data_IF_890900520982
#
_entry.id   IF_890900520982
#
_cell.length_a   1.000
_cell.length_b   1.000
_cell.length_c   1.000
_cell.angle_alpha   90.00
_cell.angle_beta   90.00
_cell.angle_gamma   90.00
#
_symmetry.space_group_name_H-M   'P 1'
#
loop_
_entity.id
_entity.type
_entity.pdbx_description
1 polymer ?
#
# COMPACT_ATOMS: atom_id res chain seq x y z
N UNK A 1 -13.93 29.78 23.98
CA UNK A 1 -14.44 28.68 22.92
C UNK A 1 -13.15 27.73 23.81
N UNK A 2 -13.92 26.65 23.79
CA UNK A 2 -13.00 25.25 24.42
C UNK A 2 -12.66 24.34 23.27
N UNK A 3 -11.50 24.53 22.71
CA UNK A 3 -11.16 23.84 21.36
C UNK A 3 -10.93 22.40 22.11
N UNK A 4 -12.08 21.73 22.56
CA UNK A 4 -11.63 20.29 22.22
C UNK A 4 -11.00 19.72 21.00
N UNK A 5 -9.80 19.28 21.45
CA UNK A 5 -9.04 18.33 21.11
C UNK A 5 -9.75 17.09 20.34
N UNK A 6 -9.89 16.90 19.48
CA UNK A 6 -10.36 15.36 18.94
C UNK A 6 -9.71 14.36 18.65
N UNK A 7 -9.75 13.03 19.06
CA UNK A 7 -8.82 12.69 19.11
C UNK A 7 -9.23 11.11 18.33
N UNK A 8 -8.94 10.23 17.03
CA UNK A 8 -9.45 9.66 16.49
C UNK A 8 -9.24 8.31 17.28
N UNK A 9 -10.25 7.48 17.01
CA UNK A 9 -10.29 6.16 17.95
C UNK A 9 -9.66 4.88 17.14
N UNK A 10 -9.37 3.80 17.48
CA UNK A 10 -8.53 2.71 17.09
C UNK A 10 -9.10 2.19 15.55
N UNK A 11 -10.85 2.39 15.35
CA UNK A 11 -11.07 1.93 14.11
C UNK A 11 -11.13 2.74 13.03
N UNK A 12 -11.38 4.13 13.44
CA UNK A 12 -10.39 5.67 12.60
C UNK A 12 -9.23 5.46 11.91
N UNK A 13 -8.09 4.87 13.14
CA UNK A 13 -6.99 5.01 12.60
C UNK A 13 -6.89 4.09 11.72
N UNK A 14 -7.37 2.75 12.21
CA UNK A 14 -7.18 1.53 11.29
C UNK A 14 -7.65 1.61 9.71
N UNK A 15 -8.66 2.79 9.75
CA UNK A 15 -9.67 2.98 8.05
C UNK A 15 -8.37 3.90 7.43
N UNK A 16 -7.65 5.03 8.22
CA UNK A 16 -6.96 5.62 7.59
C UNK A 16 -5.78 5.01 7.48
N UNK A 17 -5.21 4.28 8.08
CA UNK A 17 -3.94 3.20 8.05
C UNK A 17 -4.24 2.13 6.45
N UNK A 18 -5.64 1.73 6.59
CA UNK A 18 -5.93 1.03 5.25
C UNK A 18 -5.79 1.63 3.62
N UNK A 19 -6.36 2.70 4.04
CA UNK A 19 -5.75 3.92 2.84
C UNK A 19 -5.20 4.26 2.27
N UNK A 20 -3.94 4.36 3.32
CA UNK A 20 -2.41 4.81 2.82
C UNK A 20 -1.98 3.03 2.47
N UNK A 21 -2.10 2.39 2.56
CA UNK A 21 -1.86 1.08 2.30
C UNK A 21 -2.03 0.81 0.54
N UNK A 22 -3.45 1.19 0.38
CA UNK A 22 -4.37 0.73 -0.65
C UNK A 22 -3.25 2.22 -1.58
N UNK A 23 -3.43 3.36 -1.15
CA UNK A 23 -2.75 4.54 -1.88
C UNK A 23 -1.39 3.77 -2.21
N UNK A 24 -0.10 3.17 -1.14
CA UNK A 24 0.84 2.53 -1.45
C UNK A 24 0.86 1.54 -2.22
N UNK A 25 0.00 1.06 -2.41
CA UNK A 25 -0.07 -0.35 -3.37
C UNK A 25 0.04 -0.22 -4.76
N UNK A 26 -0.93 0.93 -5.66
CA UNK A 26 -1.09 1.59 -6.37
C UNK A 26 -0.08 2.22 -6.95
N UNK A 27 0.76 2.90 -5.87
CA UNK A 27 2.20 3.89 -6.38
C UNK A 27 3.32 2.72 -6.68
N UNK A 28 3.33 1.98 -5.69
CA UNK A 28 4.91 0.44 -5.84
C UNK A 28 4.13 -0.11 -7.51
N UNK A 29 2.48 -0.37 -7.85
CA UNK A 29 2.38 -1.14 -8.86
C UNK A 29 2.69 -0.11 -9.80
N UNK A 30 2.50 0.94 -10.04
CA UNK A 30 2.90 1.82 -11.07
C UNK A 30 4.60 2.36 -11.48
N UNK A 31 5.24 2.04 -10.55
CA UNK A 31 6.77 1.71 -10.09
C UNK A 31 6.89 0.71 -11.11
N UNK A 32 6.72 -0.36 -10.36
CA UNK A 32 7.04 -1.58 -10.95
C UNK A 32 6.54 -2.09 -12.40
N UNK A 33 5.46 -0.92 -13.04
CA UNK A 33 5.38 -1.06 -14.53
C UNK A 33 6.00 -0.48 -15.27
N UNK A 34 6.27 1.22 -14.71
CA UNK A 34 7.33 1.84 -15.26
C UNK A 34 8.73 1.35 -15.45
N UNK A 35 9.26 0.48 -14.63
CA UNK A 35 10.53 -0.06 -14.74
C UNK A 35 10.58 -1.18 -15.45
N UNK A 36 9.48 -2.08 -15.87
CA UNK A 36 8.74 -3.15 -16.97
C UNK A 36 8.76 -1.83 -18.40
N UNK A 37 8.56 -1.27 -18.48
CA UNK A 37 8.49 -0.41 -19.88
C UNK A 37 9.79 0.33 -20.01
N UNK A 38 10.71 0.38 -19.05
CA UNK A 38 11.61 0.91 -19.29
C UNK A 38 12.65 -0.05 -19.65
N UNK A 39 12.98 -0.98 -19.45
CA UNK A 39 13.37 -2.54 -19.72
C UNK A 39 13.27 -2.91 -21.17
N UNK A 40 11.73 -2.95 -21.27
CA UNK A 40 11.00 -3.46 -22.75
C UNK A 40 11.05 -2.51 -23.83
N UNK A 41 12.15 -1.06 -23.87
CA UNK A 41 12.73 0.03 -24.50
C UNK A 41 13.68 -0.09 -24.38
N UNK A 42 14.70 -0.85 -24.09
CA UNK A 42 15.76 -1.12 -23.73
C UNK A 42 16.67 -0.64 -22.46
N UNK A 43 15.93 -0.43 -21.64
CA UNK A 43 16.76 0.15 -20.43
C UNK A 43 17.37 -0.64 -19.56
N UNK A 44 18.45 -0.48 -18.59
CA UNK A 44 18.90 -1.22 -17.75
C UNK A 44 18.17 -2.25 -17.19
N UNK A 45 19.16 -3.01 -16.71
CA UNK A 45 18.34 -4.20 -16.05
C UNK A 45 18.32 -3.83 -14.64
N UNK A 46 16.88 -4.02 -13.66
CA UNK A 46 17.13 -3.26 -12.53
C UNK A 46 16.73 -4.33 -11.30
N UNK A 47 16.95 -5.47 -11.27
CA UNK A 47 16.48 -6.53 -10.93
C UNK A 47 16.16 -6.59 -9.28
N UNK A 48 17.35 -5.96 -8.19
CA UNK A 48 17.55 -5.50 -6.98
C UNK A 48 16.13 -4.52 -7.15
N UNK A 49 15.67 -3.72 -7.41
CA UNK A 49 14.87 -2.89 -7.38
C UNK A 49 13.17 -3.71 -7.99
N UNK A 50 13.10 -4.43 -8.69
CA UNK A 50 11.89 -4.72 -8.90
C UNK A 50 11.92 -6.10 -7.26
N UNK A 51 12.94 -6.63 -7.20
CA UNK A 51 12.44 -7.96 -6.20
C UNK A 51 12.15 -6.67 -4.56
N UNK A 52 12.57 -6.05 -4.28
CA UNK A 52 12.45 -4.84 -2.98
C UNK A 52 10.74 -4.20 -3.57
N UNK A 53 10.14 -4.05 -4.47
CA UNK A 53 9.47 -3.65 -4.50
C UNK A 53 7.91 -4.39 -4.88
N UNK A 54 8.45 -5.77 -5.34
CA UNK A 54 7.20 -6.56 -4.80
C UNK A 54 7.44 -7.62 -3.33
N UNK A 55 8.69 -7.39 -2.83
CA UNK A 55 8.51 -7.62 -1.42
C UNK A 55 8.07 -6.90 -0.59
N UNK A 56 7.92 -5.50 -1.32
CA UNK A 56 6.35 -4.53 -0.03
C UNK A 56 5.40 -4.46 -0.93
N UNK A 57 5.51 -4.95 -1.84
CA UNK A 57 4.03 -4.65 -2.25
C UNK A 57 3.00 -6.29 -1.65
N UNK A 58 3.99 -7.67 -1.47
CA UNK A 58 3.62 -8.50 -0.61
C UNK A 58 3.05 -8.23 0.49
N UNK A 59 3.73 -7.30 1.34
CA UNK A 59 3.75 -6.99 2.96
C UNK A 59 2.54 -6.16 3.03
N UNK A 60 2.32 -5.32 1.87
CA UNK A 60 1.27 -4.45 1.88
C UNK A 60 -0.33 -5.66 1.85
N UNK A 61 -0.04 -6.28 0.95
CA UNK A 61 -0.94 -7.76 -0.07
C UNK A 61 -1.46 -7.83 1.70
N UNK A 62 -0.38 -8.94 2.45
CA UNK A 62 -1.31 -9.65 3.71
C UNK A 62 -1.65 -8.45 4.56
N UNK A 63 -1.44 -7.41 4.69
CA UNK A 63 -2.39 -6.23 5.87
C UNK A 63 -3.51 -6.04 5.03
N UNK A 64 -3.59 -5.69 3.98
CA UNK A 64 -5.16 -5.86 3.00
C UNK A 64 -5.78 -6.80 3.50
N UNK A 65 -5.44 -7.46 3.37
CA UNK A 65 -6.33 -9.17 3.41
C UNK A 65 -6.97 -9.11 4.79
N UNK A 66 -5.92 -8.99 5.67
CA UNK A 66 -5.60 -9.38 6.98
C UNK A 66 -7.42 -8.54 7.15
N UNK A 67 -7.54 -6.95 6.94
CA UNK A 67 -8.87 -6.32 7.21
C UNK A 67 -10.06 -6.63 7.20
N UNK A 68 -9.51 -7.56 5.69
CA UNK A 68 -10.72 -7.92 4.34
C UNK A 68 -11.40 -8.99 5.21
N UNK A 69 -10.93 -9.76 6.07
CA UNK A 69 -11.48 -10.86 6.62
C UNK A 69 -12.09 -10.39 8.30
N UNK A 70 -11.97 -9.05 8.97
CA UNK A 70 -12.92 -8.56 9.93
C UNK A 70 -13.84 -7.86 9.55
N UNK A 71 -14.51 -7.49 8.45
CA UNK A 71 -15.91 -7.07 7.82
C UNK A 71 -16.77 -7.82 7.44
N UNK A 72 -17.13 -8.83 8.03
CA UNK A 72 -18.76 -9.30 7.93
C UNK A 72 -19.34 -9.27 9.34
N UNK A 73 -20.48 -7.93 9.63
CA UNK A 73 -21.43 -8.18 10.16
C UNK A 73 -22.51 -9.46 10.19
N UNK A 74 -22.46 -9.89 10.99
CA UNK A 74 -23.58 -11.11 11.19
C UNK A 74 -25.07 -10.13 11.54
#
# INVERSE_FOLDING_TARGET
>A
MNDEIWLPDMSEIASWLAERCRAERTRLRNELAFIQGDRARGGPPREDLVAALKLRLAAIDVHLRGNSSEMKPL
#
